data_IF_713037469261
#
_entry.id   IF_713037469261
#
_cell.length_a   1.000
_cell.length_b   1.000
_cell.length_c   1.000
_cell.angle_alpha   90.00
_cell.angle_beta   90.00
_cell.angle_gamma   90.00
#
_symmetry.space_group_name_H-M   'P 1'
#
loop_
_entity.id
_entity.type
_entity.pdbx_description
1 polymer ?
#
# COMPACT_ATOMS: atom_id res chain seq x y z
N UNK A 1 38.16 -48.84 5.22
CA UNK A 1 38.47 -47.66 4.49
C UNK A 1 37.03 -47.40 3.50
N UNK A 2 36.51 -48.02 2.77
CA UNK A 2 35.53 -48.58 1.90
C UNK A 2 33.64 -48.00 2.47
N UNK A 3 33.85 -48.28 4.10
CA UNK A 3 32.97 -48.07 4.99
C UNK A 3 33.15 -46.53 5.66
N UNK A 4 33.95 -46.24 6.27
CA UNK A 4 34.34 -44.76 6.28
C UNK A 4 33.74 -43.55 5.48
N UNK A 5 34.01 -43.85 4.32
CA UNK A 5 33.83 -42.73 2.91
C UNK A 5 32.58 -42.92 2.57
N UNK A 6 31.33 -44.02 2.81
CA UNK A 6 30.23 -44.32 2.19
C UNK A 6 29.07 -43.13 3.40
N UNK A 7 30.14 -43.20 4.49
CA UNK A 7 29.15 -43.04 6.19
C UNK A 7 29.20 -41.33 6.32
N UNK A 8 30.59 -40.76 5.55
CA UNK A 8 30.42 -39.30 5.72
C UNK A 8 29.91 -38.94 4.23
N UNK A 9 29.66 -39.75 2.96
CA UNK A 9 28.96 -38.72 1.81
C UNK A 9 27.27 -38.60 2.31
N UNK A 10 26.93 -39.84 3.11
CA UNK A 10 25.38 -39.55 3.40
C UNK A 10 25.37 -38.41 4.43
N UNK A 11 26.34 -38.51 5.63
CA UNK A 11 25.80 -37.33 6.33
C UNK A 11 26.28 -35.89 5.66
N UNK A 12 26.78 -35.88 4.31
CA UNK A 12 26.94 -34.45 3.52
C UNK A 12 25.40 -34.25 3.09
N UNK A 13 25.10 -35.67 2.52
CA UNK A 13 23.91 -35.05 1.55
C UNK A 13 22.75 -34.93 2.48
N UNK A 14 22.68 -35.61 3.56
CA UNK A 14 21.59 -35.05 4.30
C UNK A 14 21.55 -33.65 4.95
N UNK A 15 23.22 -33.75 5.44
CA UNK A 15 23.69 -31.92 5.66
C UNK A 15 22.56 -31.20 5.15
N UNK A 16 23.20 -31.18 3.61
CA UNK A 16 22.61 -30.11 2.74
C UNK A 16 21.45 -30.19 2.23
N UNK A 17 20.59 -31.12 2.41
CA UNK A 17 19.27 -31.58 2.06
C UNK A 17 18.36 -30.76 3.16
N UNK A 18 18.81 -30.95 4.37
CA UNK A 18 18.16 -30.02 5.69
C UNK A 18 18.05 -27.90 5.29
N UNK A 19 19.59 -28.39 4.77
CA UNK A 19 19.81 -26.66 4.25
C UNK A 19 18.56 -25.79 3.33
N UNK A 20 18.45 -27.14 1.89
CA UNK A 20 17.46 -27.05 1.20
C UNK A 20 16.14 -26.34 1.80
N UNK A 21 15.50 -26.82 2.92
CA UNK A 21 13.94 -26.53 3.30
C UNK A 21 13.91 -25.27 3.91
N UNK A 22 14.86 -24.68 4.62
CA UNK A 22 14.68 -23.24 5.32
C UNK A 22 14.34 -22.38 4.32
N UNK A 23 14.96 -22.54 2.81
CA UNK A 23 15.11 -21.64 2.23
C UNK A 23 13.51 -21.18 1.23
N UNK A 24 13.02 -22.34 1.17
CA UNK A 24 11.65 -22.45 1.21
C UNK A 24 10.03 -21.98 1.72
N UNK A 25 10.61 -22.26 2.55
CA UNK A 25 9.30 -21.66 3.91
C UNK A 25 9.34 -19.65 3.90
N UNK A 26 10.05 -18.97 3.46
CA UNK A 26 9.89 -17.91 3.41
C UNK A 26 9.25 -17.63 2.12
N UNK A 27 9.07 -17.93 0.98
CA UNK A 27 8.54 -17.77 -0.08
C UNK A 27 7.18 -17.29 -0.29
N UNK A 28 6.56 -17.48 0.88
CA UNK A 28 4.92 -17.50 0.61
C UNK A 28 4.91 -16.39 1.45
N UNK A 29 5.39 -15.43 1.48
CA UNK A 29 5.29 -13.46 2.22
C UNK A 29 5.26 -12.38 0.85
N UNK A 30 5.51 -13.65 -0.35
CA UNK A 30 5.98 -12.15 -1.56
C UNK A 30 4.78 -11.77 -2.02
N UNK A 31 3.40 -11.82 -1.71
CA UNK A 31 2.20 -11.03 -2.56
C UNK A 31 1.78 -9.86 -1.03
N UNK A 32 3.15 -8.89 -0.56
CA UNK A 32 2.00 -7.89 0.34
C UNK A 32 1.48 -6.79 -0.55
N UNK A 33 1.91 -6.67 -1.72
CA UNK A 33 1.12 -5.97 -2.66
C UNK A 33 0.25 -6.32 -3.38
N UNK A 34 -1.33 -5.66 -3.77
CA UNK A 34 -2.03 -5.99 -4.98
C UNK A 34 -2.89 -5.18 -5.29
N UNK A 35 -2.02 -4.89 -6.65
CA UNK A 35 -2.51 -4.12 -7.71
C UNK A 35 -4.05 -4.09 -7.88
N UNK A 36 -4.49 -3.10 -8.38
CA UNK A 36 -5.98 -2.91 -8.48
C UNK A 36 -6.12 -1.21 -9.39
N UNK A 37 -7.00 -1.28 -10.12
CA UNK A 37 -7.50 0.00 -10.86
C UNK A 37 -7.22 1.10 -10.22
N UNK A 38 -6.79 2.60 -10.73
CA UNK A 38 -6.46 3.84 -9.81
C UNK A 38 -8.01 4.41 -9.66
N UNK A 39 -8.91 4.62 -8.65
CA UNK A 39 -10.05 5.33 -8.69
C UNK A 39 -10.31 6.71 -8.84
N UNK A 40 -9.60 6.85 -9.60
CA UNK A 40 -9.10 8.44 -10.20
C UNK A 40 -8.29 8.64 -11.42
N UNK A 41 -8.30 9.80 -11.68
CA UNK A 41 -8.12 10.69 -12.86
C UNK A 41 -7.04 11.88 -12.47
N UNK A 42 -5.79 12.18 -13.04
CA UNK A 42 -5.25 13.24 -12.71
C UNK A 42 -4.76 14.18 -14.11
N UNK A 43 -5.45 15.25 -14.40
CA UNK A 43 -5.15 15.85 -15.45
C UNK A 43 -3.99 15.99 -15.44
N UNK A 44 -3.35 15.65 -17.27
CA UNK A 44 -1.69 15.54 -17.46
C UNK A 44 -0.91 14.54 -16.98
N UNK A 45 -1.54 13.59 -16.14
CA UNK A 45 -0.81 12.30 -16.06
C UNK A 45 -1.21 11.14 -16.29
N UNK A 46 -0.64 10.32 -17.39
CA UNK A 46 -1.33 9.31 -17.72
C UNK A 46 -1.76 8.27 -17.31
N UNK A 47 -2.52 7.47 -16.89
CA UNK A 47 -2.54 6.37 -15.84
C UNK A 47 -1.64 5.47 -15.85
N UNK A 48 -1.20 4.97 -17.04
CA UNK A 48 0.16 3.68 -16.80
C UNK A 48 1.05 4.37 -16.24
N UNK A 49 1.78 6.24 -15.51
CA UNK A 49 2.26 6.30 -14.54
C UNK A 49 2.42 6.41 -13.36
N UNK A 50 1.01 5.89 -13.14
CA UNK A 50 0.65 5.74 -11.55
C UNK A 50 0.38 4.10 -11.47
N UNK A 51 0.65 3.41 -9.89
CA UNK A 51 0.14 2.12 -10.24
C UNK A 51 -0.57 2.41 -8.59
N UNK A 52 -1.48 1.62 -8.63
CA UNK A 52 -2.82 1.51 -7.60
C UNK A 52 -3.07 0.27 -7.29
N UNK A 53 -3.11 0.18 -5.92
CA UNK A 53 -3.67 -1.66 -5.30
C UNK A 53 -3.69 -0.91 -3.83
N UNK A 54 -3.33 -2.45 -3.22
CA UNK A 54 -3.52 -2.29 -1.99
C UNK A 54 -2.07 -3.54 -1.22
N UNK A 55 -1.36 -2.39 -0.20
CA UNK A 55 -0.61 -2.88 0.59
C UNK A 55 -1.65 -3.90 2.12
N UNK A 56 -1.65 -5.30 1.57
CA UNK A 56 -2.08 -5.76 2.86
C UNK A 56 -1.16 -6.52 3.73
N UNK A 57 -1.48 -6.16 5.37
CA UNK A 57 -0.35 -6.15 6.39
C UNK A 57 -0.90 -6.47 7.63
N UNK A 58 -0.50 -7.21 8.70
CA UNK A 58 -1.37 -7.53 9.39
C UNK A 58 -1.80 -6.52 10.32
N UNK A 59 -3.07 -6.50 10.84
CA UNK A 59 -3.74 -6.02 11.99
C UNK A 59 -3.03 -5.87 13.15
N UNK A 60 -2.56 -6.83 14.17
CA UNK A 60 -2.04 -6.39 14.85
C UNK A 60 -0.54 -7.36 14.71
N UNK A 61 0.50 -6.59 14.70
CA UNK A 61 1.78 -6.89 14.60
C UNK A 61 2.36 -7.78 15.66
N UNK A 62 1.58 -8.10 16.69
CA UNK A 62 2.18 -8.56 17.89
C UNK A 62 1.62 -9.99 17.56
N UNK A 63 0.99 -10.15 16.99
CA UNK A 63 -0.03 -11.45 17.19
C UNK A 63 -0.14 -11.68 15.54
N UNK A 64 1.02 -13.21 15.48
CA UNK A 64 0.92 -13.60 13.73
C UNK A 64 -0.62 -14.72 13.20
N UNK A 65 -1.51 -14.50 14.01
CA UNK A 65 -2.67 -15.13 13.75
C UNK A 65 -3.84 -13.91 13.43
N UNK A 66 -3.49 -12.80 13.83
CA UNK A 66 -3.96 -11.49 13.05
C UNK A 66 -4.73 -11.99 11.96
N UNK A 67 -5.89 -11.12 11.90
CA UNK A 67 -6.49 -10.88 10.29
C UNK A 67 -5.46 -9.82 9.93
N UNK A 68 -5.79 -9.64 8.14
CA UNK A 68 -5.00 -8.52 7.55
C UNK A 68 -6.15 -7.59 7.14
N UNK A 69 -5.08 -6.50 7.22
CA UNK A 69 -6.10 -5.37 6.78
C UNK A 69 -5.40 -4.51 5.13
N UNK A 70 -6.00 -3.81 4.54
CA UNK A 70 -5.46 -3.61 3.15
C UNK A 70 -5.70 -1.87 3.18
N UNK A 71 -4.04 -1.66 2.82
CA UNK A 71 -3.85 -0.27 2.98
C UNK A 71 -3.75 0.25 1.53
N UNK A 72 -4.96 0.78 1.28
CA UNK A 72 -4.86 1.65 -0.44
C UNK A 72 -3.72 2.60 -0.54
N UNK A 73 -3.29 2.28 -1.90
CA UNK A 73 -1.81 3.22 -2.15
C UNK A 73 -2.11 3.73 -3.78
N UNK A 74 -1.07 4.32 -3.44
CA UNK A 74 -0.78 4.97 -5.40
C UNK A 74 0.52 5.47 -5.16
N UNK A 75 1.00 4.78 -6.25
CA UNK A 75 3.03 4.83 -6.46
C UNK A 75 2.60 5.73 -7.68
N UNK A 76 2.90 6.94 -7.74
CA UNK A 76 3.54 7.45 -9.04
C UNK A 76 5.20 7.32 -9.21
N UNK A 77 5.09 7.47 -10.76
CA UNK A 77 5.98 7.17 -11.22
C UNK A 77 7.19 8.20 -11.69
N UNK A 78 8.60 8.18 -11.64
CA UNK A 78 9.03 9.16 -12.72
C UNK A 78 8.98 9.12 -14.07
N UNK A 79 8.26 10.57 -14.61
CA UNK A 79 8.39 10.06 -15.63
C UNK A 79 9.74 9.87 -16.78
N UNK A 80 10.85 9.74 -16.50
CA UNK A 80 12.18 9.31 -17.03
C UNK A 80 12.29 7.90 -17.23
N UNK A 81 11.52 7.44 -15.87
CA UNK A 81 11.93 5.75 -16.01
C UNK A 81 13.29 5.32 -15.46
N UNK A 82 13.53 6.31 -14.75
CA UNK A 82 15.04 6.09 -14.17
C UNK A 82 15.25 6.95 -12.46
N UNK A 83 14.17 6.51 -11.74
CA UNK A 83 14.26 7.30 -10.41
C UNK A 83 15.32 6.88 -9.53
N UNK A 84 15.93 7.94 -8.83
CA UNK A 84 16.22 7.44 -7.50
C UNK A 84 15.75 6.42 -6.55
N UNK A 85 16.95 5.45 -6.10
CA UNK A 85 16.45 4.22 -6.18
C UNK A 85 15.65 4.48 -4.13
N UNK A 86 15.58 5.72 -3.81
CA UNK A 86 14.76 6.09 -2.87
C UNK A 86 13.64 6.48 -2.88
N UNK A 87 12.34 5.68 -2.76
CA UNK A 87 10.97 6.78 -3.14
C UNK A 87 10.70 7.71 -1.59
N UNK A 88 9.95 8.77 -2.43
CA UNK A 88 9.23 9.37 -1.37
C UNK A 88 8.00 9.44 -0.52
N UNK A 89 8.30 8.55 0.70
CA UNK A 89 6.60 8.10 1.06
C UNK A 89 5.40 9.38 1.37
N UNK A 90 4.58 10.05 1.34
CA UNK A 90 3.75 10.96 2.14
C UNK A 90 3.27 10.24 3.33
N UNK A 91 3.13 10.73 4.48
CA UNK A 91 2.69 10.56 5.09
C UNK A 91 1.88 11.86 5.48
N UNK A 92 -0.03 11.52 5.50
CA UNK A 92 -0.83 12.58 6.32
C UNK A 92 -0.93 12.75 7.28
N UNK A 93 -0.98 14.09 7.74
CA UNK A 93 -1.53 14.30 9.77
C UNK A 93 -2.84 14.18 9.96
N UNK A 94 -3.36 14.80 10.47
CA UNK A 94 -4.25 15.00 11.20
C UNK A 94 -4.87 13.55 11.74
N UNK A 95 -6.24 13.14 11.85
CA UNK A 95 -6.61 11.80 11.93
C UNK A 95 -7.39 11.68 10.56
N UNK A 96 -7.69 10.86 9.80
CA UNK A 96 -8.80 10.16 9.11
C UNK A 96 -9.25 10.41 7.96
N UNK A 97 -8.01 11.36 7.51
CA UNK A 97 -8.44 11.81 5.79
C UNK A 97 -7.69 11.01 4.62
N UNK A 98 -8.73 10.54 3.61
CA UNK A 98 -8.15 10.19 2.39
C UNK A 98 -7.20 10.58 1.69
N UNK A 99 -6.02 10.00 1.87
CA UNK A 99 -5.15 11.30 0.71
C UNK A 99 -5.72 11.04 -0.73
N UNK A 100 -5.29 9.51 -0.97
CA UNK A 100 -5.66 9.01 -2.05
C UNK A 100 -7.21 9.52 -2.97
N UNK A 101 -8.04 9.54 -2.27
CA UNK A 101 -9.46 9.92 -3.04
C UNK A 101 -9.08 11.34 -3.00
N UNK A 102 -8.43 12.38 -2.67
CA UNK A 102 -8.32 14.08 -2.93
C UNK A 102 -7.36 14.21 -3.56
N UNK A 103 -6.37 13.33 -4.61
CA UNK A 103 -5.69 13.60 -5.55
C UNK A 103 -5.74 14.18 -6.51
N UNK A 104 -7.16 13.58 -7.49
CA UNK A 104 -7.67 14.37 -8.29
C UNK A 104 -7.39 16.48 -8.28
N UNK A 105 -7.49 16.48 -6.76
CA UNK A 105 -7.52 18.54 -6.90
C UNK A 105 -6.48 18.28 -6.14
N UNK A 106 -5.23 17.67 -5.50
CA UNK A 106 -4.77 18.28 -4.93
C UNK A 106 -2.82 17.71 -5.61
N UNK A 107 -3.19 17.18 -6.31
CA UNK A 107 -1.74 16.54 -6.80
C UNK A 107 -0.58 17.62 -7.98
N UNK A 108 -1.15 18.86 -8.19
CA UNK A 108 -0.37 19.09 -9.20
C UNK A 108 0.13 20.18 -8.35
N UNK A 109 -0.94 20.80 -7.27
CA UNK A 109 0.20 21.53 -5.91
C UNK A 109 0.58 20.81 -5.12
N UNK A 110 0.44 20.25 -4.70
CA UNK A 110 1.03 19.25 -3.16
C UNK A 110 2.32 18.19 -3.75
N UNK A 111 1.85 17.40 -4.89
CA UNK A 111 2.77 16.41 -5.03
C UNK A 111 3.74 16.30 -6.22
N UNK A 112 3.04 16.57 -7.52
CA UNK A 112 3.80 17.29 -8.83
C UNK A 112 5.26 17.74 -8.31
N UNK A 113 5.63 18.77 -7.95
CA UNK A 113 6.81 19.40 -7.82
C UNK A 113 7.66 18.63 -7.17
N UNK A 114 7.66 17.20 -6.19
CA UNK A 114 8.67 16.38 -6.10
C UNK A 114 8.71 14.96 -6.63
N UNK A 115 7.49 14.88 -7.86
CA UNK A 115 8.23 14.20 -9.33
C UNK A 115 9.94 14.67 -9.78
N UNK A 116 9.39 16.41 -9.78
CA UNK A 116 10.85 16.60 -10.39
C UNK A 116 12.02 16.51 -9.86
N UNK A 117 12.17 16.34 -8.46
CA UNK A 117 13.16 15.47 -8.01
C UNK A 117 14.07 14.42 -7.91
N UNK A 118 13.73 13.14 -9.02
CA UNK A 118 14.11 12.65 -9.80
C UNK A 118 13.55 11.10 -8.86
N UNK A 119 12.38 10.87 -8.54
CA UNK A 119 11.96 10.25 -6.80
C UNK A 119 10.41 9.75 -7.44
N UNK A 120 10.19 8.71 -7.37
CA UNK A 120 8.46 7.85 -7.24
C UNK A 120 8.31 8.88 -5.95
N UNK A 121 6.93 8.83 -5.94
CA UNK A 121 6.29 9.33 -4.19
C UNK A 121 5.12 8.08 -4.20
N UNK A 122 5.30 7.82 -2.75
CA UNK A 122 4.22 7.13 -2.52
C UNK A 122 3.17 7.69 -1.88
N UNK A 123 2.10 7.01 -2.50
CA UNK A 123 1.29 8.10 -1.57
C UNK A 123 0.09 6.94 -0.46
N UNK A 124 -0.44 7.21 0.02
CA UNK A 124 -1.71 5.82 0.90
C UNK A 124 -2.04 6.53 2.03
N UNK A 125 -3.38 5.76 1.84
CA UNK A 125 -4.14 6.15 2.42
C UNK A 125 -4.17 5.17 4.34
N UNK A 126 -3.77 5.53 5.82
CA UNK A 126 -3.55 4.93 6.86
C UNK A 126 -4.51 4.01 7.14
N UNK A 127 -4.21 3.18 7.74
CA UNK A 127 -5.38 2.10 8.71
C UNK A 127 -6.62 3.15 9.12
N UNK A 128 -7.70 2.39 8.64
CA UNK A 128 -9.16 3.11 9.00
C UNK A 128 -9.56 4.21 8.41
N UNK A 129 -8.57 4.72 7.31
CA UNK A 129 -8.91 5.94 7.23
C UNK A 129 -9.22 5.91 4.88
N UNK A 130 -10.41 6.04 4.31
CA UNK A 130 -10.53 6.87 2.83
C UNK A 130 -10.92 5.11 2.80
N UNK A 131 -9.80 4.82 1.57
CA UNK A 131 -10.11 3.73 0.54
C UNK A 131 -9.69 2.50 0.92
N UNK A 132 -8.68 2.26 2.18
CA UNK A 132 -7.89 1.66 3.23
C UNK A 132 -9.26 0.54 4.07
N UNK A 133 -9.09 -0.24 4.26
CA UNK A 133 -10.04 -1.46 4.48
C UNK A 133 -9.72 -2.71 6.01
N UNK A 134 -10.31 -2.35 6.50
CA UNK A 134 -11.73 -1.67 6.82
C UNK A 134 -11.70 -0.10 7.38
N UNK A 135 -12.37 0.64 6.29
CA UNK A 135 -12.11 1.92 7.04
C UNK A 135 -13.50 2.33 8.40
N UNK A 136 -12.71 3.16 9.39
CA UNK A 136 -13.19 3.31 10.19
C UNK A 136 -14.44 4.36 10.10
N UNK A 137 -15.05 4.68 9.31
CA UNK A 137 -16.07 5.70 8.92
C UNK A 137 -17.06 5.35 9.71
N UNK A 138 -17.92 6.64 10.52
CA UNK A 138 -18.73 6.58 11.43
C UNK A 138 -19.94 7.77 10.59
N UNK A 139 -21.02 7.15 10.07
CA UNK A 139 -21.69 8.17 8.57
C UNK A 139 -22.69 8.88 9.85
N UNK A 140 -23.31 8.67 11.08
CA UNK A 140 -23.75 9.25 12.69
C UNK A 140 -22.80 10.50 12.76
N UNK A 141 -21.50 10.53 12.59
CA UNK A 141 -20.45 11.47 12.46
C UNK A 141 -20.29 12.50 11.75
N UNK A 142 -20.29 12.19 10.43
CA UNK A 142 -20.10 12.50 9.28
C UNK A 142 -21.43 13.38 9.24
N UNK A 143 -22.85 12.97 9.71
CA UNK A 143 -24.36 13.33 9.29
C UNK A 143 -24.15 15.08 10.34
N UNK A 144 -23.76 14.39 11.97
CA UNK A 144 -23.74 15.30 12.45
C UNK A 144 -22.63 16.74 12.60
N UNK A 145 -21.60 16.69 11.99
CA UNK A 145 -20.26 17.26 11.18
C UNK A 145 -20.95 18.18 10.21
N UNK A 146 -21.74 17.62 9.04
CA UNK A 146 -22.12 18.21 8.26
C UNK A 146 -23.12 19.33 8.52
N UNK A 147 -24.70 18.76 9.34
CA UNK A 147 -25.47 19.50 9.84
C UNK A 147 -24.55 20.57 10.85
N UNK A 148 -23.62 20.61 11.45
CA UNK A 148 -22.93 21.16 12.27
C UNK A 148 -22.62 23.07 11.88
N UNK A 149 -22.26 22.03 9.99
CA UNK A 149 -22.03 22.93 9.13
C UNK A 149 -22.82 24.33 8.70
N UNK A 150 -24.11 23.59 8.90
CA UNK A 150 -25.25 24.21 7.98
C UNK A 150 -25.74 23.56 6.86
N UNK A 151 -24.72 22.48 6.46
CA UNK A 151 -25.06 21.82 5.08
C UNK A 151 -25.79 21.49 5.59
N UNK A 152 -27.15 21.33 4.38
CA UNK A 152 -28.53 20.62 4.60
C UNK A 152 -28.16 19.44 3.99
N UNK A 153 -27.63 18.18 4.38
CA UNK A 153 -27.39 16.79 3.89
C UNK A 153 -26.63 16.97 2.13
N UNK A 154 -25.68 17.47 1.80
CA UNK A 154 -24.94 16.94 0.47
C UNK A 154 -24.99 15.20 0.96
N UNK A 155 -25.37 14.65 0.37
CA UNK A 155 -25.49 13.12 0.00
C UNK A 155 -24.08 12.45 -0.29
N UNK A 156 -23.68 11.33 0.26
CA UNK A 156 -22.75 10.73 0.67
C UNK A 156 -22.28 10.24 -0.98
N UNK A 157 -23.84 9.97 -1.32
CA UNK A 157 -23.23 9.65 -3.30
C UNK A 157 -23.18 10.71 -4.01
N UNK A 158 -23.14 12.05 -4.00
CA UNK A 158 -23.08 13.24 -4.30
C UNK A 158 -21.31 13.78 -4.36
N UNK A 159 -20.48 12.77 -2.94
CA UNK A 159 -18.96 13.29 -3.04
C UNK A 159 -18.82 11.89 -3.94
N UNK A 160 -19.17 10.93 -4.57
CA UNK A 160 -18.83 9.67 -4.99
C UNK A 160 -18.81 10.02 -6.54
N UNK A 161 -19.53 10.88 -7.22
CA UNK A 161 -19.65 11.27 -8.42
C UNK A 161 -19.11 12.55 -8.57
N UNK A 162 -18.09 12.94 -8.12
CA UNK A 162 -17.50 14.47 -8.69
C UNK A 162 -16.29 14.37 -8.81
#
# INVERSE_FOLDING_TARGET
MKHFFRVCCLGFLVLTMVSVQAVLAQQAETRLFEEADCPFHIAGIPGRAVTCGYLIVPEDRTNPDSPNIRLAVAIFHHPDGDPEPDPLVYLMGGPGVSVVSTLPWTFSTQFEPFLAANRDIIIFDQRGSGLSEPALNCPVYDELFLRALGTDAVSHADFLEA
#
